data_IF_921003283402
#
_entry.id   IF_921003283402
#
_cell.length_a   1.000
_cell.length_b   1.000
_cell.length_c   1.000
_cell.angle_alpha   90.00
_cell.angle_beta   90.00
_cell.angle_gamma   90.00
#
_symmetry.space_group_name_H-M   'P 1'
#
loop_
_entity.id
_entity.type
_entity.pdbx_description
1 polymer ?
#
# COMPACT_ATOMS: atom_id res chain seq x y z
N UNK A 1 104.42 66.93 36.81
CA UNK A 1 102.74 66.24 36.75
C UNK A 1 101.75 66.03 36.23
N UNK A 2 102.08 66.62 34.92
CA UNK A 2 101.22 66.36 33.64
C UNK A 2 101.19 64.92 33.36
N UNK A 3 102.09 64.41 33.32
CA UNK A 3 102.46 63.06 32.24
C UNK A 3 101.46 61.76 33.16
N UNK A 4 100.71 62.05 34.59
CA UNK A 4 100.58 60.64 35.33
C UNK A 4 99.40 61.05 35.08
N UNK A 5 98.48 62.27 35.32
CA UNK A 5 97.13 62.30 34.44
C UNK A 5 96.73 61.47 33.40
N UNK A 6 97.25 61.68 32.15
CA UNK A 6 97.13 60.85 31.10
C UNK A 6 97.65 59.47 31.38
N UNK A 7 98.29 58.92 32.05
CA UNK A 7 98.40 57.25 32.46
C UNK A 7 97.23 56.72 32.74
N UNK A 8 96.80 57.52 34.15
CA UNK A 8 95.70 57.29 34.92
C UNK A 8 94.54 57.05 34.01
N UNK A 9 94.07 57.59 33.06
CA UNK A 9 92.95 58.28 31.79
C UNK A 9 93.42 56.93 31.59
N UNK A 10 94.31 56.64 30.87
CA UNK A 10 94.53 55.63 29.73
C UNK A 10 94.22 54.52 30.32
N UNK A 11 94.34 54.19 32.00
CA UNK A 11 94.13 53.15 32.27
C UNK A 11 93.06 52.71 33.17
N UNK A 12 92.10 53.61 32.49
CA UNK A 12 90.84 53.66 33.68
C UNK A 12 89.87 53.18 32.24
N UNK A 13 90.40 54.13 30.76
CA UNK A 13 89.75 53.61 30.09
C UNK A 13 90.39 52.22 29.25
N UNK A 14 91.50 51.80 29.69
CA UNK A 14 91.05 49.96 29.85
C UNK A 14 91.26 49.20 29.74
N UNK A 15 91.13 49.42 31.79
CA UNK A 15 89.96 49.08 32.59
C UNK A 15 88.26 48.96 32.05
N UNK A 16 87.89 50.18 31.94
CA UNK A 16 86.69 50.02 31.51
C UNK A 16 86.17 49.34 30.10
N UNK A 17 86.83 49.24 29.17
CA UNK A 17 87.51 48.79 27.97
C UNK A 17 87.13 47.31 27.92
N UNK A 18 87.82 46.43 29.07
CA UNK A 18 87.77 45.36 29.50
C UNK A 18 86.98 44.70 30.19
N UNK A 19 86.23 45.72 31.33
CA UNK A 19 84.92 45.65 31.77
C UNK A 19 83.69 45.40 30.86
N UNK A 20 83.47 46.00 29.75
CA UNK A 20 82.68 45.96 28.81
C UNK A 20 82.91 45.48 27.90
N UNK A 21 84.17 44.68 27.64
CA UNK A 21 84.36 43.23 26.75
C UNK A 21 83.83 42.13 27.31
N UNK A 22 84.12 42.03 28.96
CA UNK A 22 83.51 40.92 29.42
C UNK A 22 82.24 41.00 30.20
N UNK A 23 81.53 42.10 29.43
CA UNK A 23 79.84 42.35 29.88
C UNK A 23 79.60 42.22 28.62
N UNK A 24 79.95 42.74 27.20
CA UNK A 24 79.46 42.07 26.09
C UNK A 24 79.65 40.44 25.66
N UNK A 25 80.93 40.01 26.34
CA UNK A 25 81.09 38.44 26.41
C UNK A 25 79.66 37.69 26.56
N UNK A 26 79.93 38.06 28.08
CA UNK A 26 78.39 37.34 29.04
C UNK A 26 76.96 37.40 28.16
N UNK A 27 76.92 38.49 27.32
CA UNK A 27 75.38 39.02 26.67
C UNK A 27 75.69 37.93 25.52
N UNK A 28 76.87 37.98 24.64
CA UNK A 28 76.98 37.00 23.70
C UNK A 28 76.45 35.29 24.10
N UNK A 29 77.17 35.02 25.01
CA UNK A 29 76.81 33.58 25.37
C UNK A 29 75.63 33.61 25.79
N UNK A 30 74.62 34.39 26.69
CA UNK A 30 73.52 34.56 26.69
C UNK A 30 72.53 34.98 25.64
N UNK A 31 72.68 35.43 24.44
CA UNK A 31 71.98 35.00 23.43
C UNK A 31 72.54 34.14 22.72
N UNK A 32 73.31 33.55 22.32
CA UNK A 32 73.62 32.15 21.97
C UNK A 32 72.69 31.08 22.70
N UNK A 33 72.79 31.06 23.99
CA UNK A 33 71.90 30.56 24.72
C UNK A 33 70.55 29.73 24.63
N UNK A 34 69.62 31.49 24.34
CA UNK A 34 68.35 31.64 24.08
C UNK A 34 68.35 31.47 22.20
N UNK A 35 69.22 31.51 21.97
CA UNK A 35 68.85 31.10 20.22
C UNK A 35 68.81 29.28 20.23
N UNK A 36 69.60 28.66 20.61
CA UNK A 36 69.46 27.30 21.10
C UNK A 36 68.29 27.18 21.53
N UNK A 37 67.95 27.81 23.10
CA UNK A 37 66.27 27.07 23.58
C UNK A 37 64.95 27.75 22.63
N UNK A 38 65.52 28.65 21.85
CA UNK A 38 64.51 28.90 20.63
C UNK A 38 64.61 28.01 19.61
N UNK A 39 65.58 27.28 19.01
CA UNK A 39 65.66 26.72 17.87
C UNK A 39 65.03 25.10 18.79
N UNK A 40 65.68 24.62 20.06
CA UNK A 40 65.02 23.07 20.53
C UNK A 40 62.95 23.44 20.32
N UNK A 41 62.69 24.77 20.71
CA UNK A 41 61.33 25.04 21.03
C UNK A 41 60.97 25.15 19.71
N UNK A 42 61.19 25.63 18.73
CA UNK A 42 61.20 25.50 17.50
C UNK A 42 61.36 23.90 16.78
N UNK A 43 61.76 23.20 17.25
CA UNK A 43 61.60 21.52 16.66
C UNK A 43 60.31 21.19 17.99
N UNK A 44 60.52 21.39 18.97
CA UNK A 44 59.41 20.54 19.45
C UNK A 44 57.97 21.51 18.67
N UNK A 45 57.91 22.69 18.43
CA UNK A 45 56.86 23.05 17.71
C UNK A 45 56.44 22.08 16.16
N UNK A 46 57.05 21.75 15.50
CA UNK A 46 56.87 21.43 14.62
C UNK A 46 56.76 19.74 15.00
N UNK A 47 57.16 19.08 15.34
CA UNK A 47 56.40 17.97 16.11
C UNK A 47 55.29 17.85 16.94
N UNK A 48 54.81 18.77 17.48
CA UNK A 48 53.38 18.79 17.78
C UNK A 48 52.96 19.25 16.69
N UNK A 49 53.27 19.84 16.00
CA UNK A 49 52.15 20.70 14.61
C UNK A 49 52.28 18.82 13.63
N UNK A 50 53.01 17.87 13.67
CA UNK A 50 53.07 16.37 12.73
C UNK A 50 52.28 15.76 13.60
N UNK A 51 52.20 15.71 15.01
CA UNK A 51 51.13 14.84 15.73
C UNK A 51 50.03 15.33 15.89
N UNK A 52 49.50 16.71 15.73
CA UNK A 52 48.40 17.43 15.47
C UNK A 52 47.74 16.74 14.19
N UNK A 53 48.39 16.86 12.97
CA UNK A 53 48.13 16.52 11.41
C UNK A 53 47.87 15.19 11.48
N UNK A 54 48.80 14.14 12.39
CA UNK A 54 48.23 12.63 11.92
C UNK A 54 46.85 12.54 13.02
N UNK A 55 46.43 13.10 14.25
CA UNK A 55 45.45 12.87 15.04
C UNK A 55 44.27 13.76 14.39
N UNK A 56 44.32 14.53 13.09
CA UNK A 56 43.13 15.23 12.59
C UNK A 56 42.70 14.27 11.71
N UNK A 57 43.84 13.09 10.90
CA UNK A 57 43.84 12.04 9.77
C UNK A 57 43.08 10.92 10.20
N UNK A 58 43.77 10.34 11.63
CA UNK A 58 42.87 9.48 12.47
C UNK A 58 41.13 9.57 12.64
N UNK A 59 41.23 11.05 13.28
CA UNK A 59 39.88 11.40 13.07
C UNK A 59 38.90 11.49 12.37
N UNK A 60 39.36 11.36 11.22
CA UNK A 60 38.61 12.05 9.95
C UNK A 60 38.43 10.15 9.53
N UNK A 61 38.99 9.62 9.32
CA UNK A 61 38.60 8.03 9.18
C UNK A 61 37.79 7.79 10.22
N UNK A 62 38.28 7.54 11.38
CA UNK A 62 37.11 7.08 12.40
C UNK A 62 35.70 7.91 11.94
N UNK A 63 35.94 9.15 11.79
CA UNK A 63 34.63 9.71 11.29
C UNK A 63 33.53 8.96 10.23
N UNK A 64 34.50 8.71 8.90
CA UNK A 64 34.21 7.88 7.66
C UNK A 64 33.97 6.64 7.96
N UNK A 65 34.25 6.19 8.96
CA UNK A 65 34.09 4.52 9.41
C UNK A 65 32.56 4.29 10.52
N UNK A 66 32.55 5.08 11.05
CA UNK A 66 31.12 5.85 11.81
C UNK A 66 30.02 5.91 10.85
N UNK A 67 30.05 6.97 10.05
CA UNK A 67 29.63 6.95 9.12
C UNK A 67 28.49 5.64 8.17
N UNK A 68 30.14 5.02 8.01
CA UNK A 68 29.52 3.84 7.19
C UNK A 68 28.73 2.59 7.83
N UNK A 69 28.99 2.50 9.56
CA UNK A 69 28.54 1.66 10.16
C UNK A 69 26.78 2.41 10.43
N UNK A 70 27.21 3.71 10.58
CA UNK A 70 25.55 4.15 11.16
C UNK A 70 24.61 3.86 9.35
N UNK A 71 24.88 3.92 8.20
CA UNK A 71 24.62 3.45 7.10
C UNK A 71 24.06 1.86 7.27
N UNK A 72 25.33 0.76 7.51
CA UNK A 72 25.03 -0.68 7.66
C UNK A 72 24.12 -0.85 8.47
N UNK A 73 23.55 0.08 9.96
CA UNK A 73 22.39 -0.19 10.78
C UNK A 73 20.99 0.10 10.25
N UNK A 74 21.09 1.02 9.40
CA UNK A 74 20.18 1.49 8.66
C UNK A 74 19.45 1.03 7.97
N UNK A 75 20.52 0.00 6.65
CA UNK A 75 20.06 -1.08 6.05
C UNK A 75 19.47 -2.79 7.17
N UNK A 76 20.39 -2.75 7.87
CA UNK A 76 19.72 -3.99 8.79
C UNK A 76 18.37 -3.60 9.29
N UNK A 77 18.07 -2.84 9.41
CA UNK A 77 16.97 -2.07 10.63
C UNK A 77 15.80 -1.84 9.17
N UNK A 78 16.37 -1.77 8.17
CA UNK A 78 14.96 -1.58 6.80
C UNK A 78 14.65 -3.31 6.63
N UNK A 79 15.86 -4.33 6.40
CA UNK A 79 15.49 -5.29 6.67
C UNK A 79 14.76 -6.38 7.81
N UNK A 80 15.38 -6.03 8.84
CA UNK A 80 14.93 -6.19 9.98
C UNK A 80 12.74 -6.30 10.07
N UNK A 81 13.00 -5.12 9.67
CA UNK A 81 11.19 -4.00 9.17
C UNK A 81 10.39 -5.38 8.65
N UNK A 82 10.91 -5.56 7.08
CA UNK A 82 10.68 -6.13 6.50
C UNK A 82 10.56 -7.88 6.58
N UNK A 83 11.52 -8.26 7.23
CA UNK A 83 11.23 -9.36 7.85
C UNK A 83 9.71 -9.35 8.95
N UNK A 84 10.02 -8.72 9.82
CA UNK A 84 8.70 -8.49 10.88
C UNK A 84 7.12 -8.38 10.13
N UNK A 85 7.52 -7.49 8.93
CA UNK A 85 6.28 -7.42 7.86
C UNK A 85 5.91 -9.20 7.70
N UNK A 86 6.86 -9.53 6.94
CA UNK A 86 6.38 -10.52 6.01
C UNK A 86 5.61 -11.69 7.40
N UNK A 87 6.57 -11.62 8.48
CA UNK A 87 6.39 -12.95 9.73
C UNK A 87 4.80 -12.86 9.92
N UNK A 88 4.01 -11.62 10.15
CA UNK A 88 2.66 -11.07 10.25
C UNK A 88 1.83 -11.36 9.01
N UNK A 89 2.64 -11.45 7.73
CA UNK A 89 1.71 -11.54 6.89
C UNK A 89 1.16 -13.35 6.72
N UNK A 90 2.43 -13.87 6.87
CA UNK A 90 2.35 -15.66 7.01
C UNK A 90 1.64 -15.87 8.35
N UNK A 91 1.50 -15.09 9.68
CA UNK A 91 0.53 -15.39 10.78
C UNK A 91 -0.79 -15.27 10.44
N UNK A 92 -1.21 -14.47 9.27
CA UNK A 92 -2.72 -13.87 9.16
C UNK A 92 -2.66 -14.88 8.00
N UNK A 93 -2.22 -15.65 7.25
CA UNK A 93 -2.22 -16.80 6.64
C UNK A 93 -2.69 -17.94 7.37
N UNK A 94 -2.16 -18.35 8.33
CA UNK A 94 -2.19 -19.53 8.88
C UNK A 94 -2.99 -19.35 9.80
N UNK A 95 -3.73 -18.13 10.08
CA UNK A 95 -4.96 -17.89 11.06
C UNK A 95 -6.26 -17.99 9.86
N UNK A 96 -6.42 -17.85 8.69
CA UNK A 96 -7.48 -17.93 7.72
C UNK A 96 -7.21 -19.40 6.99
N UNK A 97 -5.96 -20.03 7.19
CA UNK A 97 -6.24 -21.51 7.02
C UNK A 97 -6.33 -22.20 8.01
N UNK A 98 -6.15 -22.00 9.51
CA UNK A 98 -7.13 -22.56 10.39
C UNK A 98 -8.46 -22.45 10.04
N UNK A 99 -9.48 -21.49 10.31
CA UNK A 99 -10.23 -20.84 9.90
C UNK A 99 -10.68 -21.76 8.60
N UNK A 100 -10.48 -21.94 7.87
CA UNK A 100 -10.94 -23.24 6.49
C UNK A 100 -10.87 -24.32 7.07
N UNK A 101 -10.03 -25.09 7.64
CA UNK A 101 -9.89 -26.22 8.18
C UNK A 101 -11.08 -26.49 9.31
N UNK A 102 -11.32 -25.78 10.52
CA UNK A 102 -12.24 -25.74 10.86
C UNK A 102 -13.56 -25.89 10.53
N UNK A 103 -14.31 -24.83 9.32
CA UNK A 103 -15.34 -25.12 8.39
C UNK A 103 -14.94 -26.54 7.20
N UNK A 104 -14.36 -27.07 6.88
CA UNK A 104 -13.85 -28.33 5.72
C UNK A 104 -14.32 -29.45 7.01
N UNK A 105 -13.65 -29.30 8.33
CA UNK A 105 -14.13 -30.02 9.59
C UNK A 105 -15.58 -30.29 10.22
N UNK A 106 -16.49 -29.20 9.93
CA UNK A 106 -18.00 -29.14 9.90
C UNK A 106 -18.66 -29.77 8.63
N UNK A 107 -18.05 -29.63 7.40
CA UNK A 107 -18.72 -30.03 6.45
C UNK A 107 -18.49 -31.52 6.22
N UNK A 108 -17.33 -32.09 6.83
CA UNK A 108 -17.37 -33.35 6.32
C UNK A 108 -18.17 -33.85 7.80
N UNK A 109 -18.08 -33.82 8.80
CA UNK A 109 -18.98 -34.08 9.59
C UNK A 109 -20.55 -34.14 9.54
N UNK A 110 -21.21 -32.59 8.83
CA UNK A 110 -22.14 -32.66 7.96
C UNK A 110 -22.25 -33.78 7.04
N UNK A 111 -21.42 -34.38 5.67
CA UNK A 111 -21.67 -34.90 5.05
C UNK A 111 -21.29 -36.67 5.84
N UNK A 112 -21.45 -37.09 5.96
CA UNK A 112 -21.05 -38.08 7.14
C UNK A 112 -22.08 -38.32 8.05
N UNK A 113 -22.83 -37.11 8.42
CA UNK A 113 -23.97 -37.24 8.88
C UNK A 113 -25.42 -37.85 7.76
N UNK A 114 -24.97 -36.92 6.64
CA UNK A 114 -26.03 -37.36 5.48
C UNK A 114 -26.31 -38.95 4.64
N UNK A 115 -24.72 -39.28 5.07
CA UNK A 115 -24.20 -40.49 4.32
C UNK A 115 -24.80 -41.64 5.23
N UNK A 116 -24.54 -41.23 6.60
CA UNK A 116 -25.67 -42.45 7.63
C UNK A 116 -26.89 -42.11 7.23
N UNK A 117 -27.62 -41.18 7.47
CA UNK A 117 -29.51 -41.17 7.24
C UNK A 117 -29.31 -41.64 5.11
N UNK A 118 -28.79 -41.55 4.45
CA UNK A 118 -28.93 -42.34 3.21
C UNK A 118 -28.84 -43.89 2.94
N UNK A 119 -27.37 -44.46 3.58
CA UNK A 119 -27.25 -45.82 4.16
C UNK A 119 -28.50 -46.42 4.71
N UNK A 120 -29.03 -45.74 6.21
CA UNK A 120 -30.32 -45.98 6.64
C UNK A 120 -31.46 -46.09 5.49
N UNK A 121 -31.44 -45.14 4.71
CA UNK A 121 -32.67 -45.18 3.83
C UNK A 121 -32.28 -46.23 2.95
N UNK A 122 -31.02 -46.84 2.40
CA UNK A 122 -30.94 -47.96 1.73
C UNK A 122 -31.20 -48.57 1.64
N UNK A 123 -30.83 -49.20 3.18
CA UNK A 123 -31.32 -50.46 4.10
C UNK A 123 -32.28 -50.65 4.38
N UNK A 124 -33.47 -49.58 4.90
CA UNK A 124 -35.22 -49.64 4.62
C UNK A 124 -35.48 -49.96 3.25
N UNK A 125 -34.90 -49.73 1.88
CA UNK A 125 -35.12 -50.33 0.75
C UNK A 125 -34.97 -51.40 0.57
N UNK A 126 -33.93 -51.95 0.61
CA UNK A 126 -33.15 -53.33 0.52
C UNK A 126 -34.28 -54.12 1.54
N UNK A 127 -34.42 -53.61 2.63
CA UNK A 127 -35.49 -55.15 3.77
C UNK A 127 -37.05 -54.60 3.04
N UNK A 128 -37.33 -53.73 1.94
CA UNK A 128 -38.85 -54.37 1.31
C UNK A 128 -39.58 -53.94 2.64
N UNK A 129 -39.71 -52.40 3.41
CA UNK A 129 -40.06 -52.21 4.18
C UNK A 129 -40.42 -50.55 3.63
N UNK A 130 -40.07 -49.84 2.97
CA UNK A 130 -40.11 -48.67 2.57
C UNK A 130 -41.53 -48.66 1.15
N UNK A 131 -43.15 -47.91 1.82
CA UNK A 131 -43.79 -47.67 0.95
C UNK A 131 -43.68 -46.76 -0.20
N UNK A 132 -44.09 -47.18 -1.26
CA UNK A 132 -43.92 -45.65 -2.04
C UNK A 132 -44.51 -44.08 -1.47
N UNK A 133 -43.27 -43.55 -1.29
CA UNK A 133 -43.53 -42.52 -0.34
C UNK A 133 -42.56 -41.29 -0.76
N UNK A 134 -42.58 -40.74 -1.81
CA UNK A 134 -42.00 -39.30 -1.86
C UNK A 134 -40.28 -39.32 -2.00
N UNK A 135 -39.43 -39.42 -3.41
CA UNK A 135 -38.50 -39.43 -3.78
C UNK A 135 -38.56 -37.73 -3.35
N UNK A 136 -37.82 -36.81 -2.28
CA UNK A 136 -37.61 -36.34 -2.55
C UNK A 136 -36.21 -35.55 -2.72
N UNK A 137 -35.93 -35.81 -3.67
CA UNK A 137 -34.21 -35.59 -4.16
C UNK A 137 -34.22 -33.88 -3.78
N UNK A 138 -33.68 -34.01 -3.01
CA UNK A 138 -33.12 -32.21 -2.61
C UNK A 138 -32.24 -32.04 -3.50
N UNK A 139 -32.59 -31.22 -4.83
CA UNK A 139 -31.82 -31.00 -5.79
C UNK A 139 -30.21 -30.34 -4.90
N UNK A 140 -29.19 -31.39 -5.35
CA UNK A 140 -27.69 -30.87 -4.92
C UNK A 140 -27.27 -30.30 -6.27
N UNK A 141 -27.62 -28.92 -6.28
CA UNK A 141 -27.84 -27.74 -7.49
C UNK A 141 -26.55 -28.07 -8.59
N UNK A 142 -27.16 -28.75 -9.35
CA UNK A 142 -26.37 -28.37 -11.11
C UNK A 142 -27.42 -26.68 -11.37
N UNK A 143 -27.84 -26.14 -10.42
CA UNK A 143 -28.51 -25.03 -11.11
C UNK A 143 -27.06 -23.90 -11.67
N UNK A 144 -27.16 -24.13 -13.08
CA UNK A 144 -26.67 -22.81 -13.80
C UNK A 144 -27.02 -21.27 -13.06
N UNK A 145 -26.56 -20.59 -12.68
CA UNK A 145 -26.88 -19.05 -12.00
C UNK A 145 -27.53 -18.68 -13.12
N UNK A 146 -28.17 -17.58 -12.65
CA UNK A 146 -29.38 -17.22 -13.64
C UNK A 146 -28.35 -15.85 -14.54
N UNK A 147 -27.52 -15.45 -14.66
CA UNK A 147 -26.52 -14.60 -15.44
C UNK A 147 -25.17 -15.48 -15.84
N UNK A 148 -24.53 -15.61 -16.98
CA UNK A 148 -23.75 -16.20 -17.59
C UNK A 148 -22.10 -15.42 -17.83
N UNK A 149 -22.65 -14.16 -17.66
CA UNK A 149 -21.03 -12.80 -17.41
C UNK A 149 -20.80 -12.37 -15.90
N UNK A 150 -20.71 -11.32 -16.18
CA UNK A 150 -20.45 -10.70 -14.65
C UNK A 150 -21.64 -9.57 -14.42
N UNK A 151 -21.62 -9.39 -13.38
CA UNK A 151 -23.27 -8.76 -12.65
C UNK A 151 -22.98 -7.11 -12.70
N UNK A 152 -21.51 -6.53 -13.49
CA UNK A 152 -21.06 -5.24 -13.50
C UNK A 152 -21.87 -4.96 -15.14
N UNK A 153 -22.39 -6.03 -16.02
CA UNK A 153 -22.93 -5.94 -17.26
C UNK A 153 -24.70 -5.79 -16.75
N UNK A 154 -25.28 -5.81 -15.54
CA UNK A 154 -26.04 -4.87 -15.78
C UNK A 154 -26.46 -3.28 -15.80
N UNK A 155 -27.66 -3.24 -16.70
CA UNK A 155 -27.89 -1.52 -16.98
C UNK A 155 -27.68 -0.43 -15.94
N UNK A 156 -26.89 0.38 -16.51
CA UNK A 156 -26.95 1.74 -15.98
C UNK A 156 -27.84 1.83 -14.57
N UNK A 157 -27.28 1.69 -13.35
CA UNK A 157 -27.46 1.48 -12.15
C UNK A 157 -27.39 2.54 -11.32
N UNK A 158 -25.66 3.29 -12.01
CA UNK A 158 -25.37 4.73 -11.48
C UNK A 158 -24.96 5.34 -12.85
N UNK A 159 -25.34 6.57 -12.61
CA UNK A 159 -24.91 7.52 -14.19
C UNK A 159 -24.19 8.78 -13.56
N UNK A 160 -23.35 9.01 -14.81
CA UNK A 160 -22.36 9.98 -14.42
C UNK A 160 -23.13 11.19 -14.10
N UNK A 161 -23.91 11.73 -14.27
CA UNK A 161 -25.24 12.59 -14.00
C UNK A 161 -25.68 12.16 -12.53
N UNK A 162 -25.61 11.36 -11.76
CA UNK A 162 -25.85 11.46 -10.74
C UNK A 162 -24.96 12.11 -9.37
N UNK A 163 -25.83 12.17 -8.27
CA UNK A 163 -25.35 12.61 -7.30
C UNK A 163 -23.71 12.99 -6.97
N UNK A 164 -22.65 13.58 -7.31
CA UNK A 164 -21.31 13.08 -6.53
C UNK A 164 -20.87 14.11 -5.52
N UNK A 165 -20.55 13.31 -4.51
CA UNK A 165 -19.54 14.28 -3.50
C UNK A 165 -18.00 14.38 -3.98
N UNK A 166 -17.24 14.55 -5.00
CA UNK A 166 -16.51 15.00 -5.44
C UNK A 166 -16.58 16.44 -4.99
N UNK A 167 -15.52 17.29 -4.67
CA UNK A 167 -15.46 18.91 -3.99
C UNK A 167 -14.56 19.07 -4.59
N UNK A 168 -13.18 18.78 -4.59
CA UNK A 168 -11.94 19.87 -5.10
C UNK A 168 -10.55 18.45 -5.72
N UNK A 169 -10.03 18.87 -6.38
CA UNK A 169 -8.18 17.81 -6.43
C UNK A 169 -7.69 19.44 -6.55
N UNK A 170 -6.13 18.50 -6.58
CA UNK A 170 -4.96 19.27 -6.78
C UNK A 170 -4.13 18.45 -7.16
N UNK A 171 -3.42 19.03 -8.49
CA UNK A 171 -2.21 18.62 -9.02
C UNK A 171 -1.07 18.41 -8.56
N UNK A 172 -0.50 17.71 -8.09
CA UNK A 172 0.45 17.48 -6.84
C UNK A 172 2.14 17.42 -8.07
N UNK A 173 2.32 17.12 -9.24
CA UNK A 173 3.14 17.19 -10.16
C UNK A 173 3.11 15.28 -10.47
N UNK A 174 4.58 15.42 -10.88
CA UNK A 174 5.18 14.22 -10.91
C UNK A 174 5.46 13.52 -10.28
N UNK A 175 5.37 12.41 -9.86
CA UNK A 175 6.26 11.64 -8.95
C UNK A 175 5.88 9.78 -8.97
N UNK A 176 7.23 9.48 -8.22
CA UNK A 176 7.09 7.93 -8.76
C UNK A 176 6.19 7.20 -7.74
N UNK A 177 5.39 6.42 -8.59
CA UNK A 177 4.39 5.44 -7.61
C UNK A 177 4.57 4.11 -7.90
N UNK A 178 4.34 3.22 -7.27
CA UNK A 178 4.34 1.69 -7.21
C UNK A 178 2.67 1.33 -7.73
N UNK A 179 2.72 1.16 -8.60
CA UNK A 179 1.17 0.18 -9.51
C UNK A 179 1.66 -1.71 -9.92
N UNK A 180 0.19 -2.33 -9.35
CA UNK A 180 0.35 -3.39 -10.17
C UNK A 180 -0.21 -3.43 -11.08
N UNK A 181 0.99 -3.72 -11.82
CA UNK A 181 0.76 -3.68 -13.33
C UNK A 181 0.04 -5.34 -14.27
N UNK A 182 -1.32 -5.37 -14.24
CA UNK A 182 -1.59 -6.53 -14.72
C UNK A 182 -1.13 -7.21 -15.78
N UNK A 183 0.04 -6.25 -16.79
CA UNK A 183 -0.16 -7.09 -17.86
C UNK A 183 1.43 -7.97 -17.31
N UNK A 184 2.06 -7.28 -16.37
CA UNK A 184 3.11 -8.31 -15.79
C UNK A 184 2.68 -9.28 -14.77
N UNK A 185 1.39 -8.71 -13.97
CA UNK A 185 1.08 -9.98 -12.51
C UNK A 185 2.37 -9.04 -12.44
N UNK A 186 2.85 -8.14 -11.77
CA UNK A 186 3.88 -7.81 -10.65
C UNK A 186 3.76 -6.54 -10.25
N UNK A 187 4.44 -5.94 -9.44
CA UNK A 187 4.41 -4.38 -8.79
C UNK A 187 5.26 -3.68 -9.53
N UNK A 188 5.07 -2.77 -9.91
CA UNK A 188 6.38 -1.86 -10.87
C UNK A 188 6.72 -0.37 -10.37
N UNK A 189 7.27 0.15 -10.53
CA UNK A 189 7.60 1.54 -10.17
C UNK A 189 7.17 2.34 -11.50
N UNK A 190 5.93 3.11 -11.65
CA UNK A 190 6.00 3.91 -12.72
C UNK A 190 6.24 5.56 -12.56
N UNK A 191 6.73 6.13 -13.20
CA UNK A 191 6.15 8.14 -12.73
C UNK A 191 4.84 8.21 -13.60
N UNK A 192 4.09 8.83 -12.89
CA UNK A 192 3.16 9.17 -12.80
C UNK A 192 2.60 10.86 -12.44
N UNK A 193 1.63 11.44 -13.31
CA UNK A 193 0.61 12.56 -13.13
C UNK A 193 -0.18 12.49 -11.41
N UNK A 194 -0.15 12.94 -10.32
CA UNK A 194 -0.89 12.69 -8.93
C UNK A 194 -1.75 14.12 -9.17
N UNK A 195 -2.64 13.51 -9.00
CA UNK A 195 -3.86 14.11 -8.55
C UNK A 195 -4.68 14.17 -7.53
N UNK A 196 -4.49 14.75 -6.37
CA UNK A 196 -5.12 14.29 -4.93
C UNK A 196 -6.70 15.19 -5.25
N UNK A 197 -7.38 13.82 -4.70
CA UNK A 197 -8.99 14.43 -4.91
C UNK A 197 -9.84 13.87 -3.51
N UNK A 198 -9.93 15.01 -3.71
CA UNK A 198 -11.16 15.58 -2.00
C UNK A 198 -12.87 15.29 -1.76
N UNK A 199 -13.17 14.89 -1.05
CA UNK A 199 -14.63 14.74 -1.16
C UNK A 199 -15.16 15.58 0.22
N UNK A 200 -16.68 15.76 -0.33
CA UNK A 200 -17.38 16.53 0.87
C UNK A 200 -17.72 15.84 1.91
N UNK A 201 -17.57 14.31 2.24
CA UNK A 201 -17.11 13.82 3.44
C UNK A 201 -16.11 13.32 4.13
N UNK A 202 -14.89 14.50 3.59
CA UNK A 202 -14.01 14.49 4.17
C UNK A 202 -12.38 13.35 3.65
N UNK A 203 -12.89 12.17 3.31
CA UNK A 203 -11.98 11.69 2.39
C UNK A 203 -10.90 12.16 1.55
N UNK A 204 -9.79 11.76 1.07
CA UNK A 204 -9.53 11.81 0.24
C UNK A 204 -8.65 10.42 -0.04
N UNK A 205 -8.47 11.04 -1.60
CA UNK A 205 -7.52 9.50 -2.27
C UNK A 205 -6.57 10.15 -3.74
N UNK A 206 -5.71 9.42 -3.75
CA UNK A 206 -5.12 9.67 -4.94
C UNK A 206 -5.24 9.16 -6.31
N UNK A 207 -5.31 10.25 -7.20
CA UNK A 207 -5.44 9.50 -8.85
C UNK A 207 -4.01 9.54 -9.63
N UNK A 208 -3.53 8.50 -9.64
CA UNK A 208 -2.16 8.31 -10.28
C UNK A 208 -2.25 7.85 -11.73
N UNK A 209 -1.95 8.49 -12.55
CA UNK A 209 -1.89 8.60 -14.15
C UNK A 209 -0.01 8.50 -14.66
N UNK A 210 -0.08 7.01 -14.99
CA UNK A 210 1.12 7.28 -15.71
C UNK A 210 1.27 8.40 -17.21
N UNK A 211 2.75 8.52 -16.96
CA UNK A 211 3.44 9.68 -17.54
C UNK A 211 3.72 9.21 -19.55
N UNK A 212 3.09 8.32 -19.35
CA UNK A 212 2.74 7.74 -21.16
C UNK A 212 1.36 8.67 -21.25
N UNK A 213 0.42 9.48 -20.60
CA UNK A 213 -0.24 9.76 -20.88
C UNK A 213 0.52 11.21 -20.91
N UNK A 214 -0.02 12.29 -22.17
CA UNK A 214 0.74 13.63 -21.73
C UNK A 214 -0.20 14.44 -20.63
N UNK A 215 0.27 15.64 -20.15
CA UNK A 215 -0.48 15.98 -18.77
C UNK A 215 -1.84 16.56 -19.24
N UNK A 216 -2.30 17.03 -20.32
CA UNK A 216 -3.37 17.31 -21.27
C UNK A 216 -4.38 15.94 -20.84
N UNK A 217 -4.05 14.72 -21.77
CA UNK A 217 -4.82 13.86 -21.08
C UNK A 217 -4.83 13.03 -19.58
N UNK A 218 -3.61 13.33 -19.19
CA UNK A 218 -3.78 13.77 -17.74
C UNK A 218 -5.14 13.86 -16.57
N UNK A 219 -5.00 15.38 -17.24
CA UNK A 219 -6.16 16.17 -16.98
C UNK A 219 -7.35 16.04 -17.34
N UNK A 220 -7.70 15.39 -18.35
CA UNK A 220 -9.27 14.79 -19.14
C UNK A 220 -9.27 13.62 -18.42
N UNK A 221 -8.60 12.75 -18.02
CA UNK A 221 -8.84 11.34 -17.34
C UNK A 221 -9.48 11.93 -15.90
N UNK A 222 -8.32 12.35 -14.88
CA UNK A 222 -8.65 13.04 -13.80
C UNK A 222 -10.03 13.67 -13.64
N UNK A 223 -10.62 14.36 -14.53
CA UNK A 223 -11.62 15.38 -14.99
C UNK A 223 -13.11 14.47 -15.17
N UNK A 224 -12.69 13.61 -16.13
CA UNK A 224 -13.57 12.14 -16.12
C UNK A 224 -14.09 11.43 -14.81
N UNK A 225 -13.30 11.00 -14.37
CA UNK A 225 -13.16 10.00 -12.90
C UNK A 225 -13.03 10.51 -11.65
N UNK A 226 -12.93 11.82 -11.58
CA UNK A 226 -12.98 12.06 -10.17
C UNK A 226 -14.35 12.09 -9.40
N UNK A 227 -15.02 12.75 -10.00
CA UNK A 227 -16.60 13.23 -10.09
C UNK A 227 -17.87 11.36 -9.74
N UNK A 228 -17.01 10.42 -10.66
CA UNK A 228 -17.36 9.29 -10.54
C UNK A 228 -17.62 8.43 -9.52
N UNK A 229 -15.75 8.51 -9.09
CA UNK A 229 -15.27 8.12 -7.86
C UNK A 229 -15.84 8.39 -6.46
N UNK A 230 -16.64 9.92 -6.51
CA UNK A 230 -17.63 10.64 -5.59
C UNK A 230 -18.74 9.73 -5.60
N UNK A 231 -19.14 9.32 -6.70
CA UNK A 231 -20.43 8.65 -6.18
C UNK A 231 -20.12 7.00 -6.03
N UNK A 232 -19.09 6.87 -5.62
CA UNK A 232 -19.21 5.40 -4.74
C UNK A 232 -19.57 5.74 -2.91
N UNK A 233 -20.10 4.86 -1.86
CA UNK A 233 -20.44 5.23 -0.77
C UNK A 233 -19.12 5.13 -0.12
N UNK A 234 -19.42 6.15 1.02
CA UNK A 234 -18.33 6.35 1.67
C UNK A 234 -17.24 5.20 2.34
N UNK A 235 -18.07 4.10 2.38
CA UNK A 235 -17.75 2.73 3.24
C UNK A 235 -17.10 1.70 2.00
N UNK A 236 -17.51 2.29 0.65
CA UNK A 236 -16.41 2.04 -0.39
C UNK A 236 -15.51 2.40 -0.57
N UNK A 237 -15.18 3.82 -0.55
CA UNK A 237 -14.02 4.99 -0.43
C UNK A 237 -13.18 4.51 0.28
N UNK A 238 -13.34 4.42 1.73
CA UNK A 238 -12.46 4.30 2.85
C UNK A 238 -11.16 3.62 2.83
N UNK A 239 -11.51 2.64 1.94
CA UNK A 239 -9.65 2.03 2.07
C UNK A 239 -9.06 2.06 1.00
N UNK A 240 -9.78 2.75 0.12
CA UNK A 240 -8.68 3.05 -1.19
C UNK A 240 -7.88 4.34 -0.91
N UNK A 241 -6.28 3.78 -1.29
CA UNK A 241 -5.58 4.84 -1.66
C UNK A 241 -5.32 5.73 -3.03
N UNK A 242 -5.35 5.15 -3.89
CA UNK A 242 -5.22 5.09 -5.74
C UNK A 242 -6.17 4.62 -6.68
N UNK A 243 -6.65 5.23 -7.26
CA UNK A 243 -7.25 5.08 -8.46
C UNK A 243 -5.60 4.81 -9.90
N UNK A 244 -5.12 4.06 -10.15
CA UNK A 244 -4.08 3.94 -10.87
C UNK A 244 -4.37 3.71 -12.61
N UNK A 245 -3.75 4.60 -13.33
CA UNK A 245 -4.24 4.36 -15.00
C UNK A 245 -3.32 4.26 -15.78
N UNK A 246 -3.68 3.18 -16.78
CA UNK A 246 -2.20 2.67 -17.02
C UNK A 246 -3.05 2.31 -18.50
N UNK A 247 -1.78 2.57 -20.00
CA UNK A 247 -2.62 2.22 -20.92
C UNK A 247 -2.76 0.82 -21.09
N UNK A 248 -3.72 0.04 -21.93
CA UNK A 248 -3.54 -1.29 -22.69
C UNK A 248 -5.06 -1.48 -22.33
N UNK A 249 -4.90 -3.02 -22.74
CA UNK A 249 -6.68 -3.76 -22.81
C UNK A 249 -6.17 -4.99 -22.12
N UNK A 250 -5.98 -4.99 -20.74
CA UNK A 250 -6.15 -5.48 -19.02
C UNK A 250 -7.59 -5.04 -18.70
N UNK A 251 -7.55 -5.90 -18.62
CA UNK A 251 -9.12 -5.64 -17.43
C UNK A 251 -8.49 -4.90 -16.08
N UNK A 252 -9.71 -4.52 -15.63
CA UNK A 252 -9.42 -3.73 -13.71
C UNK A 252 -9.22 -4.86 -13.13
N UNK A 253 -8.43 -4.28 -12.00
CA UNK A 253 -8.19 -5.00 -10.70
C UNK A 253 -7.71 -4.03 -9.14
N UNK A 254 -8.37 -4.91 -8.31
CA UNK A 254 -8.54 -4.20 -7.13
C UNK A 254 -6.99 -5.04 -6.88
N UNK A 255 -6.25 -4.61 -5.90
CA UNK A 255 -5.01 -4.98 -4.79
C UNK A 255 -4.62 -4.50 -3.85
N UNK A 256 -4.71 -5.15 -2.78
CA UNK A 256 -4.19 -4.70 -1.41
C UNK A 256 -3.10 -5.43 -0.43
N UNK A 257 -2.36 -5.06 0.17
CA UNK A 257 -1.44 -5.36 1.32
C UNK A 257 -2.78 -5.45 2.82
N UNK A 258 -2.16 -6.62 3.58
CA UNK A 258 -2.78 -6.60 4.34
C UNK A 258 -2.84 -5.47 5.28
N UNK A 259 -2.00 -5.06 5.42
CA UNK A 259 -2.09 -3.38 6.11
C UNK A 259 -2.55 -2.74 5.44
N UNK A 260 -3.08 -2.35 4.22
CA UNK A 260 -3.78 -1.36 3.53
C UNK A 260 -2.78 -0.58 3.39
N UNK A 261 -1.24 -0.29 3.52
CA UNK A 261 -0.09 0.25 2.97
C UNK A 261 -0.43 0.33 1.69
N UNK A 262 -0.60 -0.67 0.70
CA UNK A 262 -1.21 -0.35 -0.70
C UNK A 262 -2.79 -0.99 -0.69
N UNK A 263 -3.50 0.01 -1.52
CA UNK A 263 -5.23 -0.42 -1.31
C UNK A 263 -5.71 0.59 -2.83
N UNK A 264 -5.16 -0.05 -3.97
CA UNK A 264 -5.51 0.87 -5.15
C UNK A 264 -6.25 -0.19 -6.49
N UNK A 265 -6.85 0.61 -6.93
CA UNK A 265 -7.48 -0.05 -8.17
C UNK A 265 -7.07 0.29 -9.44
N UNK A 266 -6.68 -0.34 -10.47
CA UNK A 266 -5.76 -0.45 -11.35
C UNK A 266 -6.73 -0.14 -12.63
N UNK A 267 -7.15 0.67 -13.59
CA UNK A 267 -7.62 0.45 -14.76
C UNK A 267 -6.62 1.20 -15.60
N UNK A 268 -6.87 -0.01 -16.86
CA UNK A 268 -6.22 0.34 -18.38
C UNK A 268 -7.64 0.85 -19.31
N UNK A 269 -7.40 2.16 -19.48
CA UNK A 269 -7.85 3.26 -20.32
C UNK A 269 -8.45 2.71 -22.10
N UNK A 270 -6.97 1.74 -22.51
CA UNK A 270 -7.88 1.38 -23.84
C UNK A 270 -9.10 -0.15 -23.68
N UNK A 271 -8.81 -0.89 -22.62
CA UNK A 271 -10.05 -1.85 -22.12
C UNK A 271 -11.10 -0.87 -21.82
N UNK A 272 -11.10 0.37 -21.37
CA UNK A 272 -12.11 0.71 -20.49
C UNK A 272 -13.34 1.47 -21.82
N UNK A 273 -12.03 2.00 -22.72
CA UNK A 273 -12.82 2.66 -23.92
C UNK A 273 -13.17 1.08 -24.90
N UNK A 274 -12.97 -0.17 -25.20
CA UNK A 274 -13.29 -0.40 -26.18
C UNK A 274 -14.03 -1.43 -25.64
N UNK A 275 -14.33 -1.91 -24.43
CA UNK A 275 -15.12 -2.74 -23.72
C UNK A 275 -15.74 -2.02 -22.58
N UNK A 276 -15.91 -1.95 -21.69
CA UNK A 276 -17.09 -1.31 -20.56
C UNK A 276 -17.71 -0.23 -21.24
N UNK A 277 -17.07 1.36 -21.78
CA UNK A 277 -17.94 2.44 -22.11
C UNK A 277 -18.96 2.15 -23.70
N UNK A 278 -18.22 1.00 -23.89
CA UNK A 278 -19.58 0.43 -25.43
C UNK A 278 -20.18 -0.13 -25.62
N UNK A 279 -20.96 -0.70 -24.48
CA UNK A 279 -21.91 -1.50 -23.90
C UNK A 279 -22.94 -1.34 -25.24
N UNK A 280 -23.95 -2.38 -25.43
CA UNK A 280 -25.23 -2.37 -26.33
C UNK A 280 -26.22 -1.35 -25.18
N UNK A 281 -26.24 -1.56 -23.70
CA UNK A 281 -27.13 -0.99 -22.99
C UNK A 281 -26.42 0.21 -22.48
N UNK A 282 -25.41 0.61 -22.78
CA UNK A 282 -24.88 2.18 -21.71
C UNK A 282 -23.40 1.57 -21.51
N UNK A 283 -23.04 3.40 -20.79
CA UNK A 283 -21.51 3.12 -19.94
C UNK A 283 -21.70 1.93 -18.94
N UNK A 284 -20.84 1.20 -18.62
CA UNK A 284 -20.86 0.81 -17.14
C UNK A 284 -19.53 0.44 -15.68
N UNK A 285 -19.07 2.05 -16.65
CA UNK A 285 -17.71 2.49 -15.96
C UNK A 285 -18.36 2.46 -14.12
N UNK A 286 -19.30 2.85 -14.05
CA UNK A 286 -19.98 3.34 -12.87
C UNK A 286 -19.72 2.00 -12.53
N UNK A 287 -20.73 0.85 -12.60
CA UNK A 287 -20.64 -0.58 -12.51
C UNK A 287 -19.40 -1.20 -11.97
N UNK A 288 -18.30 -0.87 -12.99
CA UNK A 288 -16.98 -1.26 -12.81
C UNK A 288 -16.63 -0.97 -11.42
N UNK A 289 -16.32 0.46 -11.19
CA UNK A 289 -15.99 1.16 -10.03
C UNK A 289 -16.47 0.12 -8.74
N UNK A 290 -17.89 -0.18 -8.69
CA UNK A 290 -18.26 -0.42 -7.50
C UNK A 290 -17.69 -1.93 -7.02
N UNK A 291 -17.40 -2.91 -8.39
CA UNK A 291 -17.14 -3.97 -8.50
C UNK A 291 -15.79 -4.09 -7.79
N UNK A 292 -14.84 -3.07 -8.57
CA UNK A 292 -13.26 -3.35 -7.67
C UNK A 292 -13.27 -2.35 -6.65
N UNK A 293 -14.17 -1.50 -5.74
CA UNK A 293 -14.06 -0.91 -4.33
C UNK A 293 -14.42 -1.96 -3.95
N UNK A 294 -15.37 -2.96 -3.90
CA UNK A 294 -16.07 -4.10 -3.22
C UNK A 294 -15.06 -4.95 -3.09
N UNK A 295 -13.68 -4.91 -3.65
CA UNK A 295 -12.62 -6.29 -3.56
C UNK A 295 -11.66 -5.30 -2.18
N UNK A 296 -11.55 -4.26 -2.09
CA UNK A 296 -11.66 -3.61 -1.48
C UNK A 296 -12.07 -3.40 0.04
N UNK A 297 -13.18 -3.02 0.05
CA UNK A 297 -14.13 -2.47 1.20
C UNK A 297 -14.89 -3.43 1.41
N UNK A 298 -15.08 -4.45 0.83
CA UNK A 298 -16.23 -5.54 1.00
C UNK A 298 -15.45 -6.64 1.40
N UNK A 299 -14.96 -7.22 0.76
CA UNK A 299 -14.41 -8.36 0.73
C UNK A 299 -13.57 -8.98 2.24
N UNK A 300 -12.87 -7.84 3.32
CA UNK A 300 -12.60 -8.19 4.30
C UNK A 300 -13.34 -8.40 5.39
N UNK A 301 -14.65 -7.87 5.05
CA UNK A 301 -15.63 -8.43 6.08
C UNK A 301 -16.64 -9.54 5.38
N UNK A 302 -15.87 -10.61 4.09
CA UNK A 302 -16.90 -11.31 3.60
C UNK A 302 -16.41 -12.62 3.91
N UNK A 303 -15.09 -12.73 3.11
CA UNK A 303 -14.23 -14.07 2.95
C UNK A 303 -13.56 -14.49 3.88
N UNK A 304 -13.62 -16.24 4.47
CA UNK A 304 -13.43 -16.41 6.03
C UNK A 304 -14.44 -16.31 6.31
N UNK A 305 -15.68 -15.39 6.97
CA UNK A 305 -16.64 -15.20 7.55
C UNK A 305 -17.49 -16.75 7.56
N UNK A 306 -17.85 -17.05 8.57
CA UNK A 306 -19.27 -18.31 8.80
C UNK A 306 -20.49 -17.61 8.39
N UNK A 307 -20.74 -16.33 8.88
CA UNK A 307 -22.25 -15.64 8.72
C UNK A 307 -22.04 -15.51 7.10
N UNK A 308 -21.08 -15.61 6.21
CA UNK A 308 -21.15 -15.53 4.66
C UNK A 308 -21.29 -16.76 4.09
N UNK A 309 -20.72 -17.64 4.40
CA UNK A 309 -20.55 -19.08 3.87
C UNK A 309 -22.21 -19.56 4.21
N UNK A 310 -22.80 -18.98 5.44
CA UNK A 310 -24.23 -19.64 5.78
C UNK A 310 -25.13 -19.01 5.32
N UNK A 311 -24.97 -17.76 5.18
CA UNK A 311 -25.76 -17.02 3.90
C UNK A 311 -25.67 -17.38 2.38
N UNK A 312 -24.56 -17.91 1.45
CA UNK A 312 -24.37 -18.27 0.28
C UNK A 312 -24.86 -19.83 0.32
N UNK A 313 -24.85 -20.44 1.27
CA UNK A 313 -25.21 -21.88 1.77
C UNK A 313 -27.02 -21.66 2.20
N UNK A 314 -27.25 -20.78 1.89
CA UNK A 314 -28.89 -20.96 1.93
C UNK A 314 -29.62 -20.17 0.84
N UNK A 315 -28.79 -19.44 0.38
CA UNK A 315 -29.03 -18.92 -0.73
C UNK A 315 -29.06 -19.86 -2.06
N UNK A 316 -27.99 -20.90 -1.78
CA UNK A 316 -28.26 -22.51 -2.54
C UNK A 316 -27.77 -22.31 -4.07
N UNK A 317 -27.33 -20.98 -4.13
CA UNK A 317 -26.85 -20.65 -5.74
C UNK A 317 -26.18 -19.24 -6.09
N UNK A 318 -25.21 -19.28 -6.84
CA UNK A 318 -24.65 -18.00 -7.29
C UNK A 318 -25.34 -17.26 -8.40
N UNK A 319 -25.18 -15.83 -8.39
CA UNK A 319 -26.04 -14.85 -9.10
C UNK A 319 -25.41 -15.30 -10.35
N UNK A 320 -23.81 -15.17 -10.92
CA UNK A 320 -23.41 -14.97 -12.11
C UNK A 320 -22.42 -16.28 -12.36
N UNK A 321 -22.23 -16.63 -13.23
CA UNK A 321 -21.23 -17.94 -13.56
C UNK A 321 -19.52 -16.99 -13.08
N UNK A 322 -19.51 -16.34 -13.36
CA UNK A 322 -18.13 -16.09 -12.93
C UNK A 322 -17.77 -15.78 -11.39
N UNK A 323 -19.24 -15.53 -10.50
CA UNK A 323 -18.86 -15.47 -9.21
C UNK A 323 -19.31 -16.97 -8.83
N UNK A 324 -19.99 -18.28 -9.76
CA UNK A 324 -19.63 -19.51 -9.06
C UNK A 324 -18.49 -19.77 -9.80
N UNK A 325 -17.87 -19.37 -10.63
CA UNK A 325 -16.16 -19.81 -11.05
C UNK A 325 -15.12 -19.33 -10.44
N UNK A 326 -15.65 -18.40 -9.08
CA UNK A 326 -14.59 -17.68 -8.73
C UNK A 326 -15.24 -17.06 -7.06
N UNK A 327 -15.72 -18.56 -6.31
CA UNK A 327 -16.69 -18.33 -5.07
C UNK A 327 -15.76 -17.38 -4.07
N UNK A 328 -14.82 -17.12 -4.33
CA UNK A 328 -13.73 -17.13 -3.02
C UNK A 328 -13.35 -15.72 -3.09
N UNK A 329 -13.18 -14.87 -4.32
CA UNK A 329 -12.91 -13.46 -4.93
C UNK A 329 -13.99 -12.87 -5.57
N UNK A 330 -15.06 -13.38 -6.05
CA UNK A 330 -15.68 -12.76 -6.85
C UNK A 330 -17.48 -12.33 -6.52
N UNK A 331 -17.77 -13.59 -5.80
CA UNK A 331 -18.94 -13.79 -5.78
C UNK A 331 -19.39 -12.26 -4.81
N UNK A 332 -18.97 -11.92 -3.42
CA UNK A 332 -19.23 -10.85 -2.45
C UNK A 332 -19.40 -9.54 -3.88
N UNK A 333 -18.37 -8.93 -4.42
CA UNK A 333 -18.36 -8.30 -5.42
C UNK A 333 -19.29 -8.17 -6.40
N UNK A 334 -19.68 -8.94 -6.99
CA UNK A 334 -20.75 -9.38 -7.94
C UNK A 334 -22.11 -9.26 -7.22
N UNK A 335 -22.47 -9.96 -5.47
CA UNK A 335 -23.34 -9.62 -5.08
C UNK A 335 -23.99 -8.47 -4.60
N UNK A 336 -22.56 -7.78 -4.57
CA UNK A 336 -22.75 -6.21 -3.51
C UNK A 336 -23.34 -5.26 -4.56
N UNK A 337 -22.97 -5.59 -5.79
CA UNK A 337 -23.41 -4.64 -6.95
C UNK A 337 -24.93 -4.79 -6.78
N UNK A 338 -25.32 -6.05 -7.05
CA UNK A 338 -26.54 -6.67 -7.17
C UNK A 338 -27.54 -5.49 -6.26
N UNK A 339 -27.39 -6.19 -4.43
CA UNK A 339 -27.34 -5.62 -3.46
C UNK A 339 -27.77 -3.83 -3.72
N UNK A 340 -26.65 -2.97 -3.91
CA UNK A 340 -27.08 -1.85 -4.05
C UNK A 340 -28.03 -1.04 -5.39
N UNK A 341 -28.23 -2.59 -6.68
CA UNK A 341 -29.17 -2.17 -7.47
C UNK A 341 -30.64 -2.31 -7.01
N UNK A 342 -30.87 -3.35 -6.38
CA UNK A 342 -32.31 -3.57 -5.72
C UNK A 342 -32.64 -2.81 -4.35
N UNK A 343 -31.40 -2.40 -3.75
CA UNK A 343 -31.95 -1.74 -2.58
C UNK A 343 -31.95 0.23 -2.56
N UNK A 344 -31.20 0.46 -3.92
CA UNK A 344 -31.16 1.77 -3.60
C UNK A 344 -31.68 2.54 -5.06
N UNK A 345 -31.70 1.72 -6.16
CA UNK A 345 -31.69 1.69 -7.27
C UNK A 345 -33.20 0.95 -8.29
N UNK A 346 -34.07 0.26 -6.98
CA UNK A 346 -35.15 -0.68 -7.68
C UNK A 346 -36.32 0.23 -9.13
N UNK A 347 -36.05 0.94 -9.04
CA UNK A 347 -36.73 1.71 -10.23
C UNK A 347 -35.75 1.82 -11.70
N UNK A 348 -34.61 1.59 -11.87
CA UNK A 348 -33.71 1.59 -12.29
C UNK A 348 -33.41 0.32 -13.28
N UNK A 349 -34.22 -0.75 -12.45
CA UNK A 349 -34.33 -2.44 -12.72
C UNK A 349 -35.43 -2.60 -12.96
N UNK A 350 -35.57 -3.98 -13.83
CA UNK A 350 -37.01 -4.55 -14.23
C UNK A 350 -37.23 -5.25 -12.92
N UNK A 351 -38.70 -5.47 -12.68
CA UNK A 351 -39.30 -6.28 -11.60
C UNK A 351 -38.94 -7.76 -11.69
N UNK A 352 -38.65 -8.66 -13.32
CA UNK A 352 -38.32 -9.96 -13.57
C UNK A 352 -36.80 -9.63 -12.63
N UNK A 353 -35.66 -8.72 -13.36
CA UNK A 353 -34.23 -8.71 -12.70
C UNK A 353 -34.36 -8.87 -11.40
N UNK A 354 -35.28 -7.51 -10.52
CA UNK A 354 -35.34 -7.92 -9.27
C UNK A 354 -35.51 -9.19 -8.15
N UNK A 355 -36.74 -9.72 -9.16
CA UNK A 355 -37.04 -10.89 -8.57
C UNK A 355 -36.03 -11.99 -8.98
N UNK A 356 -35.52 -11.98 -9.79
CA UNK A 356 -34.29 -13.05 -10.18
C UNK A 356 -33.26 -12.40 -9.43
N UNK A 357 -33.18 -11.54 -9.13
CA UNK A 357 -31.58 -11.08 -8.23
C UNK A 357 -32.21 -11.84 -6.49
N UNK A 358 -33.17 -11.79 -6.10
CA UNK A 358 -33.51 -11.83 -4.64
C UNK A 358 -34.33 -13.39 -4.57
N UNK A 359 -34.09 -13.86 -5.73
CA UNK A 359 -34.14 -15.38 -5.57
C UNK A 359 -33.05 -16.21 -5.35
N UNK A 360 -32.18 -15.80 -5.78
CA UNK A 360 -30.55 -16.06 -5.51
C UNK A 360 -29.42 -16.01 -4.17
N UNK A 361 -29.66 -14.38 -3.61
CA UNK A 361 -29.20 -13.87 -3.20
C UNK A 361 -29.93 -13.23 -1.63
N UNK A 362 -30.70 -13.55 -1.54
CA UNK A 362 -31.78 -13.03 -0.39
C UNK A 362 -30.95 -12.89 1.19
N UNK A 363 -30.41 -13.78 1.30
CA UNK A 363 -29.81 -14.00 2.43
C UNK A 363 -28.19 -13.30 3.07
N UNK A 364 -27.24 -13.48 1.96
CA UNK A 364 -26.47 -12.61 1.02
C UNK A 364 -26.73 -11.05 1.58
N UNK A 365 -27.65 -10.69 1.10
CA UNK A 365 -28.46 -9.15 1.09
C UNK A 365 -28.39 -8.91 2.71
N UNK A 366 -29.37 -9.43 3.17
CA UNK A 366 -29.27 -9.37 4.85
C UNK A 366 -27.70 -9.58 5.68
N UNK A 367 -27.05 -10.25 5.06
CA UNK A 367 -25.29 -10.21 5.78
C UNK A 367 -25.44 -8.38 5.22
N UNK A 368 -25.23 -8.11 3.93
CA UNK A 368 -24.55 -6.84 3.62
C UNK A 368 -25.49 -5.83 4.49
N UNK A 369 -26.74 -6.01 5.28
CA UNK A 369 -27.51 -5.32 5.82
C UNK A 369 -26.60 -5.47 7.26
N UNK A 370 -26.47 -6.32 7.71
CA UNK A 370 -25.57 -6.19 9.43
C UNK A 370 -24.82 -5.84 8.65
N UNK A 371 -23.80 -4.98 8.21
CA UNK A 371 -22.47 -4.73 8.40
C UNK A 371 -22.47 -3.05 8.61
N UNK A 372 -24.11 -2.57 8.48
CA UNK A 372 -24.25 -0.99 8.50
C UNK A 372 -23.59 -0.63 7.94
N UNK A 373 -23.12 -0.28 6.50
CA UNK A 373 -22.24 0.16 6.11
C UNK A 373 -23.06 1.50 5.20
N UNK A 374 -22.20 2.80 5.60
CA UNK A 374 -22.60 4.16 5.09
C UNK A 374 -22.54 4.10 3.34
N UNK A 375 -23.17 4.10 2.93
CA UNK A 375 -24.02 4.37 1.46
C UNK A 375 -24.95 5.22 1.50
N UNK A 376 -25.36 6.49 2.32
CA UNK A 376 -25.86 6.98 2.49
C UNK A 376 -26.44 8.05 1.02
N UNK A 377 -24.96 7.87 0.34
CA UNK A 377 -24.95 8.76 -1.06
C UNK A 377 -25.78 8.55 -2.30
N UNK A 378 -26.02 6.92 -2.06
CA UNK A 378 -27.38 6.65 -2.77
C UNK A 378 -28.89 6.34 -2.05
N UNK A 379 -29.34 6.95 -1.07
CA UNK A 379 -30.52 7.30 -1.03
C UNK A 379 -30.43 9.16 -1.34
#
# INVERSE_FOLDING_TARGET
MKNYKIIYIIFFLVFYSCSKEEEINKLNDTIINLQNQISNLNNQIDDFSNQISQLAREKNELINDNAEYLNQISQLNNQLNTFEDLIQDYIDEIQVLTENNEILQTDNDYLESQIQVLQEKINLIESGSAEEGIYLFTKLNLIEPPFNGTLWDLPDLISSSDYTIYSNSVYEGIETRLFYDTSMSDFIDYPAHIYNVSFGDGLNLDLEIITEFSEQDASEIHQEYAPLIGQLGRDLRKNIKSFEFLKGEYRASAQRTSDLSYANITLHTDWLKNIVEVQPDGDRTEELLIHEASHLSIDPYVYGKKEWNDAVSLDGNYLSKYAKDNPNSEDAAETFQAYIAVKYFPERISNTLKDTILSVCLNRFKFFDSLNLDLSIYK
#
